data_IF_565698450257
#
_entry.id   IF_565698450257
#
_cell.length_a   1.000
_cell.length_b   1.000
_cell.length_c   1.000
_cell.angle_alpha   90.00
_cell.angle_beta   90.00
_cell.angle_gamma   90.00
#
_symmetry.space_group_name_H-M   'P 1'
#
loop_
_entity.id
_entity.type
_entity.pdbx_description
1 polymer ?
#
# COMPACT_ATOMS: atom_id res chain seq x y z
N UNK A 1 50.17 23.40 56.40
CA UNK A 1 51.05 24.45 54.75
C UNK A 1 49.80 23.39 54.07
N UNK A 2 48.84 23.72 53.49
CA UNK A 2 48.65 24.36 52.71
C UNK A 2 48.38 24.04 51.05
N UNK A 3 47.23 24.33 50.38
CA UNK A 3 46.81 24.70 49.91
C UNK A 3 47.79 25.35 48.52
N UNK A 4 47.04 24.59 47.20
CA UNK A 4 45.58 25.10 46.30
C UNK A 4 46.13 24.97 44.90
N UNK A 5 45.73 24.40 43.65
CA UNK A 5 44.83 24.84 42.03
C UNK A 5 45.73 24.47 41.32
N UNK A 6 45.03 23.93 40.29
CA UNK A 6 45.43 24.05 38.83
C UNK A 6 44.54 22.82 38.08
N UNK A 7 43.64 23.61 37.83
CA UNK A 7 42.37 23.40 36.71
C UNK A 7 42.97 22.96 35.32
N UNK A 8 42.34 22.01 34.64
CA UNK A 8 42.96 21.82 33.41
C UNK A 8 41.67 20.62 32.86
N UNK A 9 40.49 21.18 32.47
CA UNK A 9 39.13 20.46 31.57
C UNK A 9 39.78 19.86 31.01
N UNK A 10 38.99 18.30 30.14
CA UNK A 10 38.20 18.42 28.89
C UNK A 10 37.61 16.88 29.33
N UNK A 11 36.29 16.79 28.70
CA UNK A 11 35.94 15.73 28.11
C UNK A 11 35.30 14.29 28.35
N UNK A 12 34.62 14.39 29.48
CA UNK A 12 33.83 12.90 29.40
C UNK A 12 32.68 13.00 28.00
N UNK A 13 33.48 11.91 27.61
CA UNK A 13 32.59 11.41 26.30
C UNK A 13 31.91 10.22 26.97
N UNK A 14 30.63 10.13 27.42
CA UNK A 14 29.49 9.41 27.65
C UNK A 14 29.55 8.09 26.04
N UNK A 15 30.01 7.09 26.54
CA UNK A 15 29.95 5.94 25.70
C UNK A 15 28.57 5.74 25.70
N UNK A 16 27.46 6.06 25.07
CA UNK A 16 26.17 5.13 25.34
C UNK A 16 26.58 3.95 24.28
N UNK A 17 26.18 2.90 25.61
CA UNK A 17 25.56 1.61 25.19
C UNK A 17 24.36 1.47 24.25
N UNK A 18 24.97 1.34 22.88
CA UNK A 18 23.71 0.79 22.45
C UNK A 18 23.18 -0.61 22.83
N UNK A 19 22.10 -0.49 23.85
CA UNK A 19 20.90 -1.61 24.09
C UNK A 19 20.22 -1.61 22.82
N UNK A 20 21.09 -2.97 22.19
CA UNK A 20 19.93 -3.58 21.90
C UNK A 20 19.24 -4.72 22.20
N UNK A 21 17.87 -4.21 22.33
CA UNK A 21 16.62 -4.46 23.00
C UNK A 21 16.51 -5.80 21.89
N UNK A 22 16.53 -7.01 22.04
CA UNK A 22 16.19 -7.82 21.49
C UNK A 22 14.32 -8.26 21.88
N UNK A 23 13.69 -7.57 21.67
CA UNK A 23 12.72 -7.70 21.75
C UNK A 23 11.67 -6.87 21.25
N UNK A 24 11.19 -6.85 20.03
CA UNK A 24 9.90 -6.43 19.46
C UNK A 24 9.36 -7.70 18.42
N UNK A 25 8.30 -8.28 19.17
CA UNK A 25 7.62 -9.13 18.05
C UNK A 25 7.03 -8.63 17.66
N UNK A 26 7.44 -8.20 16.07
CA UNK A 26 7.00 -8.10 15.00
C UNK A 26 5.96 -9.30 14.39
N UNK A 27 4.83 -9.18 14.56
CA UNK A 27 3.80 -10.06 14.25
C UNK A 27 3.36 -9.39 12.52
N UNK A 28 3.40 -10.49 12.06
CA UNK A 28 2.47 -10.63 10.55
C UNK A 28 2.45 -9.65 9.79
N UNK A 29 3.02 -8.28 9.75
CA UNK A 29 2.69 -7.87 8.69
C UNK A 29 3.76 -8.01 7.03
N UNK A 30 2.97 -8.12 6.45
CA UNK A 30 3.56 -8.40 4.78
C UNK A 30 4.16 -7.60 4.15
N UNK A 31 4.22 -6.23 4.95
CA UNK A 31 5.57 -5.21 4.45
C UNK A 31 6.78 -5.77 5.69
N UNK A 32 7.77 -5.62 4.54
CA UNK A 32 9.25 -5.84 4.90
C UNK A 32 10.03 -4.55 4.42
N UNK A 33 10.75 -4.22 5.66
CA UNK A 33 11.65 -3.03 5.17
C UNK A 33 12.46 -3.45 4.30
N UNK A 34 12.79 -2.78 3.13
CA UNK A 34 13.50 -3.45 2.14
C UNK A 34 15.16 -2.78 2.53
N UNK A 35 16.21 -3.88 2.18
CA UNK A 35 17.38 -3.53 2.91
C UNK A 35 17.97 -3.25 1.16
N UNK A 36 19.04 -2.09 0.47
CA UNK A 36 19.72 -2.12 -0.66
C UNK A 36 20.09 -0.32 -0.93
N UNK A 37 20.94 -0.11 -1.91
CA UNK A 37 22.17 0.80 -1.85
C UNK A 37 21.33 2.08 -1.92
N UNK A 38 21.44 2.93 -1.29
CA UNK A 38 20.74 4.23 -1.42
C UNK A 38 21.64 5.27 -1.96
N UNK A 39 20.69 5.55 -3.30
CA UNK A 39 21.02 6.77 -3.57
C UNK A 39 19.72 7.80 -4.01
N UNK A 40 19.40 8.86 -4.06
CA UNK A 40 18.85 10.17 -4.24
C UNK A 40 17.51 10.23 -3.31
N UNK A 41 17.33 11.84 -2.58
CA UNK A 41 16.12 12.57 -2.55
C UNK A 41 15.48 13.02 -3.76
N UNK A 42 14.27 12.59 -3.95
CA UNK A 42 13.17 12.81 -5.06
C UNK A 42 12.71 15.01 -3.97
N UNK A 43 12.54 15.58 -5.29
CA UNK A 43 11.71 16.46 -4.53
C UNK A 43 10.10 16.75 -5.69
N UNK A 44 9.45 16.58 -4.68
CA UNK A 44 7.84 16.86 -4.94
C UNK A 44 7.64 18.47 -5.02
N UNK A 45 8.42 19.05 -3.99
CA UNK A 45 8.39 20.49 -4.06
C UNK A 45 7.68 21.32 -4.94
N UNK A 46 7.73 20.76 -6.34
CA UNK A 46 7.13 22.25 -7.02
C UNK A 46 5.56 22.37 -7.22
N UNK A 47 4.86 22.57 -6.08
CA UNK A 47 3.43 22.57 -6.20
C UNK A 47 3.07 24.02 -6.39
N UNK A 48 2.53 24.38 -7.97
CA UNK A 48 1.81 25.08 -8.61
C UNK A 48 0.77 25.33 -7.82
N UNK A 49 0.47 26.59 -7.08
CA UNK A 49 -0.59 27.51 -6.97
C UNK A 49 -1.93 26.72 -7.49
N UNK A 50 -1.85 27.00 -8.41
CA UNK A 50 -2.73 26.50 -9.64
C UNK A 50 -4.16 25.68 -8.40
N UNK A 51 -3.67 24.40 -7.93
CA UNK A 51 -4.42 23.47 -7.15
C UNK A 51 -4.16 23.50 -5.67
N UNK A 52 -4.01 25.13 -5.65
CA UNK A 52 -4.90 24.94 -3.51
C UNK A 52 -5.69 25.31 -3.58
N UNK A 53 -6.13 25.01 -2.34
CA UNK A 53 -7.42 25.58 -1.80
C UNK A 53 -7.48 26.27 -0.67
N UNK A 54 -8.43 27.17 -0.36
CA UNK A 54 -8.13 27.93 0.87
C UNK A 54 -9.03 26.69 1.94
N UNK A 55 -8.37 26.64 2.93
CA UNK A 55 -9.07 25.86 4.28
C UNK A 55 -10.31 25.79 4.06
N UNK A 56 -10.71 27.30 4.17
CA UNK A 56 -12.07 27.90 4.78
C UNK A 56 -13.16 27.18 3.41
N UNK A 57 -12.85 26.72 2.47
CA UNK A 57 -13.74 26.09 1.66
C UNK A 57 -13.98 24.52 1.70
N UNK A 58 -13.34 23.96 2.28
CA UNK A 58 -13.18 22.66 3.21
C UNK A 58 -13.80 22.30 4.32
N UNK A 59 -14.41 21.80 4.14
CA UNK A 59 -15.23 20.84 5.25
C UNK A 59 -14.46 19.53 5.41
N UNK A 60 -14.39 19.12 6.46
CA UNK A 60 -13.61 17.94 6.57
C UNK A 60 -14.52 16.65 8.04
N UNK A 61 -15.44 15.88 7.78
CA UNK A 61 -15.94 15.25 8.09
C UNK A 61 -15.47 13.67 8.66
N UNK A 62 -16.18 12.66 8.92
CA UNK A 62 -15.27 11.62 9.74
C UNK A 62 -14.29 11.08 8.57
N UNK A 63 -13.36 10.29 9.55
CA UNK A 63 -12.76 9.43 9.34
C UNK A 63 -13.53 8.00 8.32
N UNK A 64 -13.28 8.00 6.66
CA UNK A 64 -13.56 6.37 6.13
C UNK A 64 -12.61 5.54 5.51
N UNK A 65 -11.15 5.63 5.85
CA UNK A 65 -10.35 4.83 6.17
C UNK A 65 -9.29 5.37 6.59
N UNK A 66 -8.33 4.47 6.99
CA UNK A 66 -7.05 4.72 8.16
C UNK A 66 -5.75 4.18 7.25
N UNK A 67 -4.80 4.92 7.15
CA UNK A 67 -3.94 3.90 6.98
C UNK A 67 -2.60 4.47 7.66
N UNK A 68 -1.01 3.34 7.14
CA UNK A 68 -0.13 3.44 7.72
C UNK A 68 0.23 5.13 7.88
N UNK A 69 0.07 5.68 6.66
CA UNK A 69 1.31 6.89 6.31
C UNK A 69 0.08 8.17 6.67
N UNK A 70 -1.20 7.94 6.63
CA UNK A 70 -2.65 9.01 5.93
C UNK A 70 -3.90 8.51 6.61
N UNK A 71 -5.01 9.55 7.11
CA UNK A 71 -6.35 9.02 7.14
C UNK A 71 -6.82 9.57 5.74
N UNK A 72 -8.16 8.90 5.53
CA UNK A 72 -9.22 9.38 4.37
C UNK A 72 -9.92 9.50 5.25
N UNK A 73 -11.08 11.12 4.87
CA UNK A 73 -11.88 11.76 5.51
C UNK A 73 -12.91 11.80 4.64
N UNK A 74 -14.21 11.84 4.98
CA UNK A 74 -15.10 12.04 4.00
C UNK A 74 -15.03 14.13 4.09
N UNK A 75 -15.40 14.51 3.13
CA UNK A 75 -15.39 16.09 3.07
C UNK A 75 -16.00 16.69 2.06
N UNK A 76 -16.37 18.00 2.05
CA UNK A 76 -16.89 18.94 1.51
C UNK A 76 -16.43 20.22 1.13
N UNK A 77 -16.62 20.37 -0.30
CA UNK A 77 -15.81 21.37 -1.01
C UNK A 77 -16.87 22.28 -1.54
N UNK A 78 -16.35 23.49 -0.95
CA UNK A 78 -17.24 24.39 -0.96
C UNK A 78 -16.94 25.21 -2.51
N UNK A 79 -17.83 25.36 -4.23
CA UNK A 79 -17.31 25.80 -4.94
C UNK A 79 -18.59 26.79 -5.45
N UNK A 80 -17.96 27.75 -6.09
CA UNK A 80 -19.14 29.18 -6.73
C UNK A 80 -19.92 28.31 -7.57
N UNK A 81 -20.11 27.01 -7.80
CA UNK A 81 -20.81 26.17 -8.93
C UNK A 81 -21.68 25.70 -7.46
N UNK A 82 -21.40 25.58 -6.79
CA UNK A 82 -21.98 24.73 -5.62
C UNK A 82 -21.04 23.90 -4.42
N UNK A 83 -21.64 22.91 -3.93
CA UNK A 83 -20.68 21.80 -2.73
C UNK A 83 -20.57 20.66 -3.52
N UNK A 84 -19.16 20.19 -3.52
CA UNK A 84 -19.01 19.02 -4.01
C UNK A 84 -18.60 17.94 -2.73
N UNK A 85 -19.06 16.93 -2.63
CA UNK A 85 -18.70 15.61 -1.67
C UNK A 85 -17.02 15.14 -2.24
N UNK A 86 -16.04 15.34 -1.03
CA UNK A 86 -14.67 15.00 -1.47
C UNK A 86 -14.28 13.69 -0.49
N UNK A 87 -13.22 13.04 -1.18
CA UNK A 87 -12.52 12.71 -0.01
C UNK A 87 -11.23 12.95 0.31
N UNK A 88 -10.69 13.32 1.23
CA UNK A 88 -9.30 14.25 1.97
C UNK A 88 -8.85 13.19 2.21
N UNK A 89 -7.67 13.15 1.85
CA UNK A 89 -6.20 12.17 2.41
C UNK A 89 -5.80 13.63 3.05
N UNK A 90 -5.54 12.77 4.58
CA UNK A 90 -4.78 14.03 5.51
C UNK A 90 -3.49 13.00 6.35
N UNK A 91 -2.13 13.38 6.09
CA UNK A 91 -0.88 12.46 6.37
C UNK A 91 -1.07 12.98 8.51
N UNK A 92 -0.83 11.04 8.36
CA UNK A 92 -0.22 10.94 10.19
C UNK A 92 0.99 11.89 10.53
N UNK A 93 1.05 12.15 11.64
CA UNK A 93 2.27 12.92 12.34
C UNK A 93 3.16 11.57 12.93
N UNK A 94 4.60 11.72 12.62
CA UNK A 94 5.11 10.30 13.09
C UNK A 94 4.87 9.68 14.35
N UNK A 95 4.49 10.65 15.68
CA UNK A 95 4.25 10.03 16.84
C UNK A 95 3.05 9.11 17.02
N UNK A 96 2.53 9.00 15.70
CA UNK A 96 1.38 7.92 15.43
C UNK A 96 1.76 7.16 14.60
N UNK A 97 2.48 6.71 14.05
CA UNK A 97 2.59 5.75 12.78
C UNK A 97 2.19 4.12 13.40
N UNK A 98 1.20 3.72 12.81
CA UNK A 98 0.23 2.80 13.13
C UNK A 98 1.40 1.45 13.42
N UNK A 99 1.02 0.99 14.80
CA UNK A 99 2.08 -0.44 14.36
C UNK A 99 1.49 -1.59 13.62
N UNK A 100 2.64 -2.70 13.48
CA UNK A 100 2.00 -3.65 12.52
C UNK A 100 0.64 -4.62 12.76
N UNK A 101 0.30 -4.84 14.03
CA UNK A 101 -0.99 -5.50 14.98
C UNK A 101 -2.16 -4.47 14.40
N UNK A 102 -2.06 -2.79 14.44
CA UNK A 102 -3.22 -2.22 14.14
C UNK A 102 -3.51 -2.43 12.76
N UNK A 103 -2.54 -2.35 11.69
CA UNK A 103 -2.44 -2.03 10.61
C UNK A 103 -2.98 -3.15 10.17
N UNK A 104 -2.69 -4.83 10.96
CA UNK A 104 -3.60 -5.69 10.05
C UNK A 104 -5.07 -5.80 10.54
N UNK A 105 -5.09 -5.59 11.89
CA UNK A 105 -6.49 -5.03 12.61
C UNK A 105 -7.58 -4.37 11.17
N UNK A 106 -6.55 -2.86 10.98
CA UNK A 106 -7.45 -1.82 10.00
C UNK A 106 -7.42 -2.97 8.44
N UNK A 107 -6.38 -3.20 7.97
CA UNK A 107 -6.66 -4.14 6.67
C UNK A 107 -7.55 -5.00 6.98
N UNK A 108 -8.06 -6.13 7.98
CA UNK A 108 -8.92 -6.80 8.05
C UNK A 108 -10.20 -6.08 8.39
N UNK A 109 -10.36 -4.79 8.57
CA UNK A 109 -11.36 -4.12 8.57
C UNK A 109 -11.90 -3.59 7.00
N UNK A 110 -11.05 -3.09 6.34
CA UNK A 110 -10.98 -3.09 5.03
C UNK A 110 -11.52 -4.40 4.63
N UNK A 111 -10.81 -5.60 4.88
CA UNK A 111 -11.45 -6.62 3.82
C UNK A 111 -12.66 -7.04 4.39
N UNK A 112 -12.95 -7.04 5.72
CA UNK A 112 -14.80 -7.18 6.71
C UNK A 112 -15.38 -5.99 5.65
N UNK A 113 -14.68 -5.19 5.07
CA UNK A 113 -15.57 -4.01 4.63
C UNK A 113 -16.34 -4.65 3.55
N UNK A 114 -15.29 -5.43 2.70
CA UNK A 114 -15.43 -5.79 1.92
C UNK A 114 -16.44 -7.27 1.81
N UNK A 115 -16.54 -7.93 3.27
CA UNK A 115 -17.38 -9.32 2.92
C UNK A 115 -18.56 -8.99 3.84
N UNK A 116 -18.77 -7.98 4.79
CA UNK A 116 -19.83 -7.58 5.49
C UNK A 116 -20.77 -6.35 5.43
N UNK A 117 -20.28 -5.38 4.63
CA UNK A 117 -20.61 -4.65 3.26
C UNK A 117 -20.83 -5.40 2.12
N UNK A 118 -22.02 -6.64 2.37
CA UNK A 118 -22.42 -6.49 0.94
C UNK A 118 -22.85 -5.05 0.13
N UNK A 119 -21.45 -4.54 -0.04
CA UNK A 119 -21.68 -3.08 -0.98
C UNK A 119 -22.48 -2.03 -0.67
N UNK A 120 -23.38 -1.96 0.70
CA UNK A 120 -24.72 -1.45 0.93
C UNK A 120 -24.62 -0.59 2.20
N UNK A 121 -23.71 0.03 3.40
CA UNK A 121 -24.51 0.82 4.08
C UNK A 121 -25.02 2.10 3.77
N UNK A 122 -25.90 2.40 3.01
CA UNK A 122 -26.69 3.50 1.88
C UNK A 122 -27.98 2.91 1.94
N UNK A 123 -28.54 1.41 1.93
CA UNK A 123 -29.42 0.83 1.36
C UNK A 123 -30.08 0.15 2.46
N UNK A 124 -30.92 0.82 2.64
CA UNK A 124 -32.51 0.09 3.26
C UNK A 124 -33.55 -0.08 2.01
N UNK A 125 -32.98 -0.43 1.11
CA UNK A 125 -34.30 -0.46 0.14
C UNK A 125 -33.82 -1.11 -1.59
N UNK A 126 -32.47 -2.36 -1.36
CA UNK A 126 -32.58 -3.04 -2.15
C UNK A 126 -32.61 -4.62 -1.68
N UNK A 127 -33.29 -5.53 -2.47
CA UNK A 127 -33.87 -6.57 -2.33
C UNK A 127 -33.20 -7.38 -2.89
N UNK A 128 -32.30 -8.79 -2.38
CA UNK A 128 -32.58 -9.89 -2.33
C UNK A 128 -31.79 -10.71 -3.79
N UNK A 129 -31.34 -9.16 -4.69
CA UNK A 129 -30.77 -10.04 -5.90
C UNK A 129 -29.40 -9.31 -5.98
N UNK A 130 -28.60 -8.91 -5.00
CA UNK A 130 -27.48 -8.71 -5.15
C UNK A 130 -25.95 -9.76 -4.72
N UNK A 131 -25.77 -10.50 -5.64
CA UNK A 131 -24.66 -11.15 -6.37
C UNK A 131 -23.64 -10.80 -7.24
N UNK A 132 -22.39 -10.26 -6.62
CA UNK A 132 -21.57 -9.84 -7.84
C UNK A 132 -20.61 -11.33 -8.54
N UNK A 133 -21.21 -11.42 -9.60
CA UNK A 133 -21.21 -12.22 -10.46
C UNK A 133 -19.82 -12.14 -11.04
N UNK A 134 -19.16 -13.47 -11.85
CA UNK A 134 -17.97 -13.44 -12.34
C UNK A 134 -17.94 -12.76 -13.82
N UNK A 135 -19.44 -12.22 -14.43
CA UNK A 135 -19.00 -11.19 -15.16
C UNK A 135 -18.57 -9.88 -14.96
N UNK A 136 -19.02 -9.49 -13.29
CA UNK A 136 -18.80 -8.30 -13.00
C UNK A 136 -17.37 -8.40 -12.66
N UNK A 137 -16.75 -9.15 -12.06
CA UNK A 137 -15.23 -9.20 -11.82
C UNK A 137 -14.60 -9.50 -13.02
N UNK A 138 -14.66 -9.96 -14.05
CA UNK A 138 -14.00 -9.75 -15.48
C UNK A 138 -14.11 -8.33 -15.47
N UNK A 139 -15.60 -7.67 -15.39
CA UNK A 139 -15.53 -6.07 -15.83
C UNK A 139 -14.70 -5.53 -14.89
N UNK A 140 -14.52 -5.49 -13.71
CA UNK A 140 -13.44 -4.58 -12.55
C UNK A 140 -12.20 -5.48 -13.21
N UNK A 141 -11.78 -6.28 -14.06
CA UNK A 141 -10.62 -6.69 -13.98
C UNK A 141 -10.20 -5.70 -15.51
N UNK A 142 -11.10 -5.99 -16.08
CA UNK A 142 -10.57 -4.92 -17.18
C UNK A 142 -10.68 -3.45 -16.93
N UNK A 143 -11.41 -2.99 -16.14
CA UNK A 143 -11.26 -1.27 -16.12
C UNK A 143 -9.98 -1.42 -15.10
N UNK A 144 -9.34 -2.31 -14.34
CA UNK A 144 -7.80 -2.07 -13.60
C UNK A 144 -6.93 -1.78 -14.51
N UNK A 145 -7.17 -3.32 -15.61
CA UNK A 145 -5.79 -3.32 -16.63
C UNK A 145 -5.98 -2.09 -17.63
N UNK A 146 -7.05 -1.36 -17.62
CA UNK A 146 -6.96 -0.39 -18.65
C UNK A 146 -6.40 1.17 -17.97
N UNK A 147 -6.53 1.07 -16.71
CA UNK A 147 -5.94 1.85 -15.67
C UNK A 147 -4.53 1.31 -15.68
N UNK A 148 -3.92 0.96 -15.36
CA UNK A 148 -2.39 0.04 -15.74
C UNK A 148 -2.18 0.19 -16.82
N UNK A 149 -2.66 -0.25 -17.62
CA UNK A 149 -2.40 0.33 -18.98
C UNK A 149 -1.82 2.00 -19.22
N UNK A 150 -2.64 2.34 -18.89
CA UNK A 150 -2.61 3.93 -18.74
C UNK A 150 -1.48 4.71 -18.02
N UNK A 151 -1.27 3.85 -17.19
CA UNK A 151 -0.27 4.38 -15.56
C UNK A 151 1.03 3.97 -16.50
N UNK A 152 1.37 2.59 -17.29
CA UNK A 152 2.61 2.12 -17.81
C UNK A 152 2.79 3.05 -19.29
N UNK A 153 2.07 3.46 -19.76
CA UNK A 153 2.28 4.41 -21.02
C UNK A 153 2.49 5.80 -20.36
N UNK A 154 2.87 5.88 -19.14
CA UNK A 154 2.82 7.18 -18.64
C UNK A 154 4.38 7.09 -18.02
N UNK A 155 4.95 5.83 -18.03
CA UNK A 155 6.09 5.86 -17.57
C UNK A 155 5.97 5.45 -16.13
N UNK A 156 4.67 5.31 -15.09
CA UNK A 156 4.57 5.52 -13.94
C UNK A 156 4.59 3.56 -13.28
N UNK A 157 5.28 3.76 -12.20
CA UNK A 157 4.80 2.66 -11.12
C UNK A 157 3.77 2.88 -10.43
N UNK A 158 3.12 1.98 -10.18
CA UNK A 158 2.11 2.20 -9.18
C UNK A 158 2.98 1.36 -7.82
N UNK A 159 3.36 0.41 -8.03
CA UNK A 159 4.24 -0.14 -6.68
C UNK A 159 3.41 -0.66 -5.34
N UNK A 160 2.19 -0.61 -5.53
CA UNK A 160 0.84 -0.96 -4.80
C UNK A 160 -0.19 -1.81 -5.10
N UNK A 161 -0.19 -1.88 -6.56
CA UNK A 161 -1.72 -2.63 -7.32
C UNK A 161 -2.22 -3.74 -6.43
N UNK A 162 -3.03 -3.69 -5.61
CA UNK A 162 -4.10 -4.63 -4.71
C UNK A 162 -5.38 -4.17 -4.28
N UNK A 163 -5.97 -5.12 -4.41
CA UNK A 163 -8.10 -5.11 -4.53
C UNK A 163 -7.88 -3.54 -3.78
N UNK A 164 -7.28 -3.73 -2.22
CA UNK A 164 -7.49 -2.49 -1.26
C UNK A 164 -7.08 -1.49 -2.02
N UNK A 165 -6.70 -1.19 -2.71
CA UNK A 165 -6.51 0.03 -3.74
C UNK A 165 -7.05 0.43 -4.89
N UNK A 166 -8.03 -0.29 -5.18
CA UNK A 166 -9.05 -0.29 -6.13
C UNK A 166 -10.25 0.42 -5.25
N UNK A 167 -10.98 1.46 -5.58
CA UNK A 167 -12.10 2.35 -5.68
C UNK A 167 -13.00 1.59 -6.30
N UNK A 168 -14.34 1.79 -5.97
CA UNK A 168 -15.67 1.34 -6.45
C UNK A 168 -16.76 1.95 -6.60
N UNK A 169 -16.91 2.50 -7.63
CA UNK A 169 -18.72 3.51 -7.53
C UNK A 169 -19.48 2.31 -8.00
N UNK A 170 -20.57 3.29 -7.04
CA UNK A 170 -21.89 2.52 -7.01
C UNK A 170 -22.54 2.37 -8.54
N UNK A 171 -21.91 2.94 -9.78
CA UNK A 171 -22.14 2.25 -10.44
C UNK A 171 -21.09 1.20 -11.22
N UNK A 172 -20.68 0.90 -10.31
CA UNK A 172 -19.73 -0.46 -11.01
C UNK A 172 -18.37 0.07 -11.63
N UNK A 173 -18.09 1.46 -11.72
CA UNK A 173 -17.13 1.97 -11.72
C UNK A 173 -15.84 1.40 -10.80
N UNK A 174 -14.67 0.60 -11.51
CA UNK A 174 -13.77 0.68 -10.75
C UNK A 174 -12.52 1.72 -10.85
N UNK A 175 -11.91 2.42 -9.89
CA UNK A 175 -10.73 3.25 -10.17
C UNK A 175 -9.63 2.64 -9.24
N UNK A 176 -8.43 2.68 -10.02
CA UNK A 176 -7.13 2.70 -8.71
C UNK A 176 -7.03 3.57 -8.05
N UNK A 177 -6.19 3.10 -7.36
CA UNK A 177 -6.35 4.56 -5.96
C UNK A 177 -4.94 4.20 -5.21
N UNK A 178 -4.53 5.30 -4.28
CA UNK A 178 -3.44 5.08 -3.72
C UNK A 178 -1.73 4.73 -4.73
N UNK A 179 -1.77 6.16 -4.77
CA UNK A 179 0.01 6.39 -5.33
C UNK A 179 1.09 6.57 -4.15
N UNK A 180 0.73 7.17 -3.15
CA UNK A 180 1.47 6.80 -1.87
C UNK A 180 3.19 6.34 -2.11
N UNK A 181 3.22 4.94 -3.18
CA UNK A 181 4.11 4.47 -3.64
C UNK A 181 4.43 4.74 -4.69
N UNK A 182 4.03 5.39 -5.82
CA UNK A 182 4.38 5.03 -7.23
C UNK A 182 5.17 6.19 -7.31
N UNK A 183 5.73 5.83 -8.50
CA UNK A 183 7.13 5.96 -9.06
C UNK A 183 6.68 6.21 -10.63
N UNK A 184 7.28 7.86 -11.08
CA UNK A 184 7.63 7.88 -12.36
C UNK A 184 9.30 7.78 -12.94
N UNK A 185 9.12 6.75 -13.92
CA UNK A 185 10.18 6.70 -14.50
C UNK A 185 10.88 7.76 -15.18
N UNK A 186 11.94 7.82 -15.75
CA UNK A 186 12.39 9.08 -16.43
C UNK A 186 13.06 8.58 -17.67
N UNK A 187 12.54 9.21 -18.90
CA UNK A 187 13.22 8.07 -20.01
C UNK A 187 14.00 8.04 -20.63
N UNK A 188 15.53 8.60 -19.86
CA UNK A 188 16.75 8.60 -19.90
C UNK A 188 17.70 7.64 -19.02
N UNK A 189 16.45 6.85 -17.75
CA UNK A 189 16.88 5.85 -16.72
C UNK A 189 17.06 4.82 -17.30
N UNK A 190 17.70 3.82 -16.71
CA UNK A 190 17.58 2.12 -16.89
C UNK A 190 16.67 1.70 -17.33
N UNK A 191 15.54 2.06 -16.80
CA UNK A 191 13.79 1.50 -17.39
C UNK A 191 13.35 0.97 -16.30
N UNK A 192 13.99 1.59 -14.70
CA UNK A 192 13.94 0.89 -13.58
C UNK A 192 14.19 1.51 -12.70
N UNK A 193 13.18 1.61 -11.40
CA UNK A 193 13.65 2.33 -10.01
C UNK A 193 13.46 1.01 -8.82
N UNK A 194 15.00 1.42 -8.45
CA UNK A 194 15.72 0.89 -7.07
C UNK A 194 14.76 1.72 -6.15
N UNK A 195 14.36 0.25 -5.19
CA UNK A 195 14.06 0.87 -3.77
C UNK A 195 14.22 1.22 -2.86
N UNK A 196 14.10 1.91 -1.80
CA UNK A 196 14.90 3.00 -0.73
C UNK A 196 14.69 1.77 0.22
N UNK A 197 16.04 1.90 1.04
CA UNK A 197 16.33 1.15 2.18
C UNK A 197 15.01 1.53 3.55
N UNK A 198 14.38 0.85 3.98
CA UNK A 198 13.14 0.85 4.97
C UNK A 198 12.21 1.38 4.20
N UNK A 199 11.95 1.19 3.37
CA UNK A 199 10.26 1.18 2.56
C UNK A 199 9.64 0.77 3.12
N UNK A 200 8.60 0.37 3.27
CA UNK A 200 7.25 -0.84 3.67
C UNK A 200 6.93 -0.84 2.37
N UNK A 201 7.04 -2.32 1.83
CA UNK A 201 6.28 -2.39 0.43
C UNK A 201 5.73 -4.04 0.36
N UNK A 202 5.00 -3.93 -0.32
CA UNK A 202 3.46 -5.40 -0.40
C UNK A 202 4.46 -6.31 -1.21
N UNK A 203 5.13 -6.81 0.07
CA UNK A 203 5.85 -8.38 -0.70
C UNK A 203 5.35 -9.32 -1.82
N UNK A 204 3.95 -9.79 -1.45
CA UNK A 204 2.89 -10.24 -1.94
C UNK A 204 2.41 -10.08 -3.46
N UNK A 205 2.69 -8.64 -3.37
CA UNK A 205 1.98 -8.14 -4.68
C UNK A 205 3.45 -8.34 -5.74
N UNK A 206 5.02 -8.45 -5.74
CA UNK A 206 6.34 -7.86 -5.87
C UNK A 206 6.42 -9.28 -7.09
N UNK A 207 6.57 -8.92 -8.17
CA UNK A 207 7.23 -9.77 -9.03
C UNK A 207 8.86 -10.48 -8.61
N UNK A 208 8.97 -11.57 -8.93
CA UNK A 208 10.24 -12.50 -8.22
C UNK A 208 11.54 -11.66 -8.67
N UNK A 209 11.30 -11.08 -10.04
CA UNK A 209 12.77 -10.50 -10.23
C UNK A 209 13.08 -9.04 -9.73
N UNK A 210 11.87 -8.58 -9.02
CA UNK A 210 11.49 -7.16 -8.06
C UNK A 210 12.22 -7.86 -6.59
N UNK A 211 11.56 -8.79 -6.32
CA UNK A 211 11.83 -9.33 -5.38
C UNK A 211 13.47 -9.06 -4.98
N UNK A 212 13.86 -10.00 -5.86
CA UNK A 212 15.26 -10.21 -5.97
C UNK A 212 16.46 -9.44 -5.99
N UNK A 213 16.04 -8.52 -6.85
CA UNK A 213 17.28 -7.57 -7.65
C UNK A 213 16.65 -6.13 -6.60
N UNK A 214 15.13 -6.12 -5.94
CA UNK A 214 14.66 -4.95 -5.71
C UNK A 214 14.73 -3.47 -7.08
N UNK A 215 14.44 -3.73 -8.25
CA UNK A 215 14.27 -3.23 -9.34
C UNK A 215 12.86 -3.59 -9.40
N UNK A 216 12.27 -1.92 -9.93
CA UNK A 216 10.89 -2.09 -9.97
C UNK A 216 10.77 -1.65 -11.54
N UNK A 217 10.09 -2.46 -12.48
CA UNK A 217 9.71 -1.43 -14.40
C UNK A 217 8.26 -1.78 -14.41
N UNK A 218 7.85 -1.39 -15.27
CA UNK A 218 6.68 -1.48 -15.51
C UNK A 218 6.13 -2.85 -16.07
N UNK A 219 7.06 -4.05 -16.82
CA UNK A 219 7.04 -5.52 -16.32
C UNK A 219 6.29 -6.25 -15.15
N UNK A 220 7.00 -5.41 -14.04
CA UNK A 220 6.67 -6.16 -13.23
C UNK A 220 5.72 -5.55 -12.46
N UNK A 221 4.92 -4.94 -12.95
CA UNK A 221 3.30 -4.27 -12.58
C UNK A 221 2.53 -5.53 -13.05
N UNK A 222 2.85 -6.05 -13.96
CA UNK A 222 1.89 -7.52 -14.26
C UNK A 222 1.89 -8.09 -13.74
N UNK A 223 2.94 -8.64 -12.58
CA UNK A 223 2.40 -9.36 -11.88
C UNK A 223 1.90 -9.09 -10.86
N UNK A 224 1.96 -7.76 -10.22
CA UNK A 224 0.77 -7.08 -9.37
C UNK A 224 -0.75 -7.34 -9.44
N UNK A 225 -0.77 -7.03 -11.07
CA UNK A 225 -2.04 -7.08 -11.83
C UNK A 225 -2.62 -8.41 -11.60
N UNK A 226 -1.60 -9.19 -11.75
CA UNK A 226 -2.04 -10.72 -11.69
C UNK A 226 -2.82 -11.57 -10.54
N UNK A 227 -1.54 -10.77 -9.23
CA UNK A 227 -2.54 -10.57 -7.95
C UNK A 227 -3.71 -10.23 -7.66
N UNK A 228 -3.98 -8.97 -8.41
CA UNK A 228 -5.36 -8.10 -7.96
C UNK A 228 -6.20 -9.25 -8.63
N UNK A 229 -6.07 -9.89 -9.85
CA UNK A 229 -6.83 -10.29 -10.59
C UNK A 229 -6.99 -11.87 -9.65
N UNK A 230 -5.97 -13.07 -8.67
CA UNK A 230 -6.78 -13.52 -8.16
C UNK A 230 -7.53 -13.10 -6.74
N UNK A 231 -7.21 -12.20 -6.07
CA UNK A 231 -7.74 -11.40 -5.76
C UNK A 231 -9.73 -11.13 -5.30
N UNK A 232 -9.96 -10.73 -6.41
CA UNK A 232 -11.08 -10.35 -7.16
C UNK A 232 -11.56 -11.69 -6.89
N UNK A 233 -11.08 -12.99 -7.52
CA UNK A 233 -11.37 -14.13 -7.83
C UNK A 233 -11.95 -15.34 -6.09
N UNK A 234 -11.21 -14.46 -5.56
CA UNK A 234 -11.38 -15.15 -4.64
C UNK A 234 -12.02 -13.84 -3.54
N UNK A 235 -12.79 -13.19 -3.91
CA UNK A 235 -13.38 -11.93 -3.48
C UNK A 235 -12.58 -11.47 -2.15
N UNK A 236 -11.12 -11.28 -2.47
CA UNK A 236 -10.00 -11.07 -1.34
C UNK A 236 -10.56 -11.51 0.32
N UNK A 237 -11.26 -13.02 0.18
CA UNK A 237 -11.11 -13.39 1.31
C UNK A 237 -9.84 -13.90 2.10
N UNK A 238 -9.55 -14.21 1.31
CA UNK A 238 -7.98 -14.82 1.17
C UNK A 238 -6.95 -13.90 1.06
N UNK A 239 -5.95 -13.85 1.82
CA UNK A 239 -4.65 -13.31 1.55
C UNK A 239 -3.93 -14.29 0.93
N UNK A 240 -3.36 -13.52 -0.37
CA UNK A 240 -2.55 -14.19 -1.56
C UNK A 240 -1.22 -14.97 -0.46
N UNK A 241 -0.79 -16.28 -1.10
CA UNK A 241 -0.01 -17.19 -0.33
C UNK A 241 -0.08 -17.70 0.68
N UNK A 242 -2.05 -17.40 1.25
CA UNK A 242 -1.58 -17.61 2.73
C UNK A 242 -1.65 -18.96 3.53
N UNK A 243 -1.13 -20.18 2.39
CA UNK A 243 -0.93 -21.40 2.74
C UNK A 243 0.51 -21.28 3.23
N UNK A 244 1.18 -20.13 3.12
CA UNK A 244 2.73 -19.83 3.78
C UNK A 244 2.84 -19.31 5.12
N UNK A 245 1.25 -18.88 5.59
CA UNK A 245 1.58 -18.25 6.96
C UNK A 245 1.90 -18.71 8.38
N UNK A 246 2.60 -20.04 8.25
CA UNK A 246 3.21 -20.42 9.26
C UNK A 246 4.74 -20.15 9.83
N UNK A 247 5.11 -19.07 8.95
CA UNK A 247 6.50 -18.35 9.65
C UNK A 247 6.22 -17.60 10.63
N UNK A 248 6.49 -17.61 11.43
CA UNK A 248 6.70 -16.55 13.03
C UNK A 248 7.42 -15.40 12.75
N UNK A 249 8.14 -15.30 11.60
CA UNK A 249 9.13 -13.91 11.41
C UNK A 249 9.18 -13.81 9.76
N UNK A 250 9.48 -12.46 9.90
CA UNK A 250 9.27 -11.45 8.13
C UNK A 250 10.29 -12.07 7.67
N UNK A 251 11.45 -12.35 7.98
CA UNK A 251 12.59 -12.71 7.35
C UNK A 251 12.52 -14.19 6.38
N UNK A 252 12.33 -15.17 7.20
CA UNK A 252 11.87 -16.55 7.00
C UNK A 252 11.04 -16.58 6.27
N UNK A 253 9.80 -15.74 6.22
CA UNK A 253 8.47 -15.88 5.29
C UNK A 253 8.87 -15.27 3.91
N UNK A 254 9.63 -14.26 3.94
CA UNK A 254 10.37 -13.42 2.86
C UNK A 254 11.36 -14.62 1.78
N UNK A 255 12.36 -15.12 2.70
CA UNK A 255 12.99 -15.73 1.97
C UNK A 255 12.40 -17.08 1.55
N UNK A 256 11.17 -17.89 1.84
CA UNK A 256 10.60 -18.92 1.96
C UNK A 256 9.96 -18.48 0.67
N UNK A 257 8.92 -17.24 0.44
CA UNK A 257 8.75 -16.63 -0.51
C UNK A 257 9.31 -17.02 -1.83
N UNK A 258 10.75 -16.26 -1.75
CA UNK A 258 11.66 -16.10 -2.27
C UNK A 258 11.93 -17.15 -3.50
N UNK A 259 12.25 -18.42 -2.32
CA UNK A 259 12.30 -19.54 -2.89
C UNK A 259 11.63 -20.25 -3.53
N UNK A 260 10.16 -20.70 -2.91
CA UNK A 260 8.59 -21.01 -3.40
C UNK A 260 8.66 -20.03 -4.92
N UNK A 261 8.48 -18.85 -4.99
CA UNK A 261 8.62 -18.57 -6.49
C UNK A 261 10.04 -18.58 -7.55
N UNK A 262 10.72 -18.58 -6.99
CA UNK A 262 11.91 -19.57 -7.69
C UNK A 262 11.99 -20.75 -7.96
N UNK A 263 11.32 -21.62 -7.32
CA UNK A 263 11.26 -23.31 -7.72
C UNK A 263 9.81 -23.42 -8.53
N UNK A 264 9.29 -22.42 -9.43
CA UNK A 264 8.14 -22.05 -10.53
C UNK A 264 6.77 -22.37 -9.66
N UNK A 265 6.84 -22.35 -8.16
CA UNK A 265 5.18 -22.37 -7.57
C UNK A 265 4.65 -20.82 -7.66
N UNK A 266 3.31 -21.91 -7.51
CA UNK A 266 2.39 -19.51 -7.65
C UNK A 266 1.14 -20.17 -7.00
N UNK A 267 0.64 -19.28 -6.66
CA UNK A 267 -0.90 -19.00 -6.17
C UNK A 267 -2.07 -19.89 -6.85
N UNK A 268 -2.63 -21.04 -6.12
CA UNK A 268 -3.33 -21.52 -6.46
C UNK A 268 -5.00 -21.46 -7.92
N UNK A 269 -4.93 -21.81 -8.49
CA UNK A 269 -6.53 -21.27 -9.29
C UNK A 269 -7.48 -21.15 -7.98
N UNK A 270 -8.34 -19.75 -8.25
CA UNK A 270 -9.09 -20.28 -7.18
C UNK A 270 -10.53 -21.12 -8.18
N UNK A 271 -11.22 -20.81 -6.76
CA UNK A 271 -12.76 -22.13 -7.52
C UNK A 271 -13.51 -21.30 -7.91
N UNK A 272 -13.96 -19.75 -8.40
CA UNK A 272 -15.14 -18.61 -8.74
C UNK A 272 -14.11 -18.81 -10.54
N UNK A 273 -13.06 -19.16 -10.66
CA UNK A 273 -12.85 -18.68 -11.96
C UNK A 273 -13.30 -19.75 -13.09
N UNK A 274 -13.81 -19.31 -14.28
CA UNK A 274 -14.37 -20.03 -15.08
C UNK A 274 -13.29 -20.91 -15.43
N UNK A 275 -14.02 -22.24 -15.82
CA UNK A 275 -12.65 -23.28 -16.11
C UNK A 275 -12.64 -23.25 -17.46
N UNK A 276 -13.52 -22.65 -18.38
CA UNK A 276 -13.84 -22.33 -20.03
C UNK A 276 -14.74 -21.34 -19.94
N UNK A 277 -14.02 -20.62 -21.04
CA UNK A 277 -14.92 -19.66 -21.63
C UNK A 277 -15.49 -20.29 -22.98
#
# INVERSE_FOLDING_TARGET
>A
MNEEYGESSTNDEEEEEEHTNPNENLSNDNYVSWNAPTQDKHDYGAISGKYEIEPEKLEIFKAIGEGYYSDVHMGLLSLPIGNIPVAVKTAKTKTGAMNAEESEDIRKRQRQILCDSGWADNFQSRREKDLITTSDLLWFALQIARAMEFLAAKNILHRDAAVRNVLLKLDFTAKVADFGLSRKLRENDDGYYIGKEGTAIPILYIAPESLKSGRFAITSEYWSFGVVVWELFTFAEKKPYSELDHYENNEQFYEFLVQHLSSGKRLSIPDNVPRQM
#
